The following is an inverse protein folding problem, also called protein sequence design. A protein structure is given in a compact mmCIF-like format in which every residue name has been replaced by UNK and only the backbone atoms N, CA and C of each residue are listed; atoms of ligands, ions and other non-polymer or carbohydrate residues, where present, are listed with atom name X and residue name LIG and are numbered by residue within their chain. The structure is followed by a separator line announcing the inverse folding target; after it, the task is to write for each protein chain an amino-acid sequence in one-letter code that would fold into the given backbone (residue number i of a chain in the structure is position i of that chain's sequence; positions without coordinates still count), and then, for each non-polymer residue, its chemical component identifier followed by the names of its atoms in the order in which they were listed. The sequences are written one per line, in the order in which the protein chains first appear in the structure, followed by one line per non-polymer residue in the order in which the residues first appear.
data_IF_781413110251
#
_entry.id   IF_781413110251
#
_cell.length_a   1.000
_cell.length_b   1.000
_cell.length_c   1.000
_cell.angle_alpha   90.00
_cell.angle_beta   90.00
_cell.angle_gamma   90.00
#
_symmetry.space_group_name_H-M   'P 1'
#
loop_
_entity.id
_entity.type
_entity.pdbx_description
1 polymer ?
#
# COMPACT_ATOMS: atom_id res chain seq x y z
N UNK A 1 25.38 -53.69 13.52
CA UNK A 1 24.47 -53.13 12.56
C UNK A 1 23.97 -52.20 12.31
N UNK A 2 24.42 -51.27 12.60
CA UNK A 2 23.74 -49.77 13.25
C UNK A 2 24.16 -48.59 12.46
N UNK A 3 22.78 -48.21 11.66
CA UNK A 3 22.43 -47.33 11.21
C UNK A 3 22.83 -45.82 12.45
N UNK A 4 23.85 -45.16 12.49
CA UNK A 4 23.12 -43.85 13.39
C UNK A 4 23.65 -42.46 12.69
N UNK A 5 22.21 -42.35 11.41
CA UNK A 5 22.47 -40.75 10.55
C UNK A 5 21.79 -40.07 11.87
N UNK A 6 22.80 -39.56 12.00
CA UNK A 6 22.21 -38.49 13.00
C UNK A 6 22.47 -36.68 12.04
N UNK A 7 21.72 -36.35 10.78
CA UNK A 7 21.91 -35.33 10.68
C UNK A 7 21.95 -34.02 11.36
N UNK A 8 23.60 -33.75 11.01
CA UNK A 8 24.31 -32.61 11.23
C UNK A 8 23.20 -31.37 10.82
N UNK A 9 22.45 -30.56 11.41
CA UNK A 9 22.01 -28.99 11.21
C UNK A 9 23.25 -27.85 11.29
N UNK A 10 23.86 -27.60 9.73
CA UNK A 10 24.92 -27.09 10.14
C UNK A 10 24.45 -25.64 10.68
N UNK A 11 24.68 -25.56 11.78
CA UNK A 11 24.36 -24.25 12.81
C UNK A 11 25.61 -23.45 12.69
N UNK A 12 25.43 -22.58 11.37
CA UNK A 12 26.40 -21.66 11.44
C UNK A 12 26.64 -20.51 12.54
N UNK A 13 27.21 -20.30 13.54
CA UNK A 13 27.70 -20.06 14.49
C UNK A 13 28.26 -18.36 14.25
N UNK A 14 27.26 -17.39 13.77
CA UNK A 14 27.83 -16.10 13.58
C UNK A 14 28.26 -15.30 14.85
N UNK A 15 29.62 -15.09 14.53
CA UNK A 15 30.23 -13.95 15.50
C UNK A 15 29.10 -12.89 16.37
N UNK A 16 28.98 -12.39 17.31
CA UNK A 16 28.63 -11.36 18.16
C UNK A 16 28.27 -9.88 17.60
N UNK A 17 29.64 -9.69 16.50
CA UNK A 17 29.82 -8.56 15.59
C UNK A 17 28.88 -8.86 14.09
N UNK A 18 28.97 -10.06 13.66
CA UNK A 18 28.38 -10.51 12.71
C UNK A 18 26.40 -10.52 12.82
N UNK A 19 26.21 -10.55 13.84
CA UNK A 19 25.11 -10.70 14.83
C UNK A 19 24.28 -9.11 14.62
N UNK A 20 25.48 -8.21 15.50
CA UNK A 20 25.27 -6.49 15.52
C UNK A 20 25.76 -5.97 13.94
N UNK A 21 26.25 -6.45 12.75
CA UNK A 21 26.31 -6.18 11.86
C UNK A 21 24.74 -6.40 11.08
N UNK A 22 24.41 -7.55 11.20
CA UNK A 22 23.30 -7.84 10.95
C UNK A 22 21.83 -7.31 11.41
N UNK A 23 21.75 -7.15 12.25
CA UNK A 23 20.95 -6.53 13.48
C UNK A 23 20.99 -5.08 12.99
N UNK A 24 21.98 -4.16 12.47
CA UNK A 24 22.20 -3.29 12.34
C UNK A 24 21.88 -2.87 10.45
N UNK A 25 21.89 -3.59 10.21
CA UNK A 25 21.22 -3.70 8.24
C UNK A 25 19.98 -3.99 8.58
N UNK A 26 19.68 -5.25 9.43
CA UNK A 26 18.05 -5.39 9.73
C UNK A 26 17.36 -3.85 10.40
N UNK A 27 18.11 -3.18 11.06
CA UNK A 27 17.26 -1.89 11.57
C UNK A 27 17.18 -0.91 10.86
N UNK A 28 18.56 -0.72 9.80
CA UNK A 28 18.81 0.38 8.69
C UNK A 28 17.63 -0.03 7.37
N UNK A 29 17.13 -0.94 7.51
CA UNK A 29 16.34 -1.69 6.49
C UNK A 29 14.50 -2.09 6.98
N UNK A 30 14.34 -1.50 8.41
CA UNK A 30 12.90 -1.52 8.77
C UNK A 30 12.32 0.09 8.77
N UNK A 31 11.67 0.09 8.17
CA UNK A 31 10.47 1.05 7.48
C UNK A 31 9.66 1.47 8.89
N UNK A 32 10.37 2.42 9.62
CA UNK A 32 8.97 3.25 10.90
C UNK A 32 8.28 3.94 10.31
N UNK A 33 7.06 3.77 9.82
CA UNK A 33 5.70 4.36 9.72
C UNK A 33 5.13 4.44 10.47
N UNK A 34 3.89 5.51 10.62
CA UNK A 34 2.98 5.06 11.13
C UNK A 34 1.74 4.71 10.14
N UNK A 35 1.90 3.35 10.10
CA UNK A 35 0.77 2.07 9.04
C UNK A 35 -0.24 2.79 9.70
N UNK A 36 -1.04 2.70 10.63
CA UNK A 36 -2.49 2.47 11.18
C UNK A 36 -2.80 4.61 10.81
N UNK A 37 -2.22 5.46 10.29
CA UNK A 37 -2.51 6.48 9.58
C UNK A 37 -2.94 6.31 8.39
N UNK A 38 -1.94 5.43 7.83
CA UNK A 38 -2.68 5.44 6.11
C UNK A 38 -3.42 4.61 6.01
N UNK A 39 -4.14 3.63 7.38
CA UNK A 39 -5.90 3.03 7.26
C UNK A 39 -6.53 3.70 7.59
N UNK A 40 -6.31 4.71 8.47
CA UNK A 40 -7.46 6.17 8.65
C UNK A 40 -7.66 6.84 7.14
N UNK A 41 -6.69 6.79 6.63
CA UNK A 41 -6.66 7.71 5.04
C UNK A 41 -7.33 6.92 4.28
N UNK A 42 -7.09 5.73 4.28
CA UNK A 42 -8.10 4.88 3.54
C UNK A 42 -9.42 4.68 3.84
N UNK A 43 -9.84 4.71 5.12
CA UNK A 43 -11.05 4.65 5.14
C UNK A 43 -11.99 6.27 4.91
N UNK A 44 -11.28 7.33 5.14
CA UNK A 44 -11.40 8.69 4.73
C UNK A 44 -11.60 8.67 3.29
N UNK A 45 -10.95 8.27 2.57
CA UNK A 45 -10.57 8.42 0.90
C UNK A 45 -11.78 7.31 0.52
N UNK A 46 -12.13 6.12 0.97
CA UNK A 46 -13.48 4.77 0.61
C UNK A 46 -14.71 5.78 1.04
N UNK A 47 -14.74 6.65 1.66
CA UNK A 47 -16.40 7.30 1.78
C UNK A 47 -16.39 8.50 0.83
N UNK A 48 -15.38 8.57 0.14
CA UNK A 48 -16.18 9.66 -1.01
C UNK A 48 -16.96 8.83 -2.16
N UNK A 49 -16.65 7.63 -2.60
CA UNK A 49 -17.63 6.82 -3.31
C UNK A 49 -19.09 6.67 -2.96
N UNK A 50 -19.30 6.27 -1.45
CA UNK A 50 -20.32 6.34 -0.63
C UNK A 50 -20.92 7.60 -0.89
N UNK A 51 -20.61 8.51 -0.13
CA UNK A 51 -21.37 9.66 -0.78
C UNK A 51 -21.40 10.41 -2.12
N UNK A 52 -21.03 9.73 -3.21
CA UNK A 52 -21.50 10.58 -4.46
C UNK A 52 -22.88 9.34 -4.77
N UNK A 53 -22.57 7.96 -4.57
CA UNK A 53 -23.55 7.18 -4.22
C UNK A 53 -24.89 7.79 -3.67
N UNK A 54 -24.35 7.95 -2.48
CA UNK A 54 -25.97 8.75 -2.12
C UNK A 54 -26.61 10.05 -2.36
N UNK A 55 -25.33 11.18 -2.68
CA UNK A 55 -25.65 11.91 -2.60
C UNK A 55 -26.41 12.63 -4.21
N UNK A 56 -25.47 11.82 -5.03
CA UNK A 56 -25.69 11.66 -6.73
C UNK A 56 -26.68 10.66 -7.56
N UNK A 57 -26.52 9.65 -7.10
CA UNK A 57 -27.45 8.32 -7.33
C UNK A 57 -28.95 8.02 -6.81
N UNK A 58 -29.32 8.81 -5.74
CA UNK A 58 -30.04 8.97 -4.83
C UNK A 58 -30.37 7.12 -4.11
N UNK A 59 -29.54 6.89 -3.86
CA UNK A 59 -29.38 5.67 -2.83
C UNK A 59 -29.36 5.70 -1.60
N UNK A 60 -30.79 6.02 -0.85
CA UNK A 60 -31.31 6.08 0.57
C UNK A 60 -30.47 5.46 1.44
N UNK A 61 -29.79 5.88 2.45
CA UNK A 61 -28.87 5.21 3.35
C UNK A 61 -30.11 4.43 4.45
N UNK A 62 -31.11 4.99 4.97
CA UNK A 62 -32.24 4.47 5.23
C UNK A 62 -32.53 3.17 5.41
N UNK A 63 -32.49 3.03 3.80
CA UNK A 63 -33.01 1.80 3.79
C UNK A 63 -31.82 0.84 4.13
N UNK A 64 -31.98 -0.67 5.30
CA UNK A 64 -30.94 -1.24 6.15
C UNK A 64 -30.00 -2.40 4.72
N UNK A 65 -30.82 -2.30 3.57
CA UNK A 65 -29.95 -2.91 2.41
C UNK A 65 -28.71 -2.49 1.61
N UNK A 66 -29.13 -1.01 1.36
CA UNK A 66 -28.22 -0.05 1.11
C UNK A 66 -26.93 0.45 1.96
N UNK A 67 -27.46 0.52 4.01
CA UNK A 67 -26.44 0.94 4.78
C UNK A 67 -25.58 0.26 4.71
N UNK A 68 -26.10 -1.89 4.64
CA UNK A 68 -25.42 -2.78 4.73
C UNK A 68 -23.94 -2.77 3.74
N UNK A 69 -24.86 -2.53 2.13
CA UNK A 69 -23.94 -2.42 0.90
C UNK A 69 -22.80 -1.60 1.16
N UNK A 70 -22.96 -0.50 1.41
CA UNK A 70 -22.14 0.85 1.97
C UNK A 70 -21.37 0.41 2.66
N UNK A 71 -20.98 0.06 3.87
CA UNK A 71 -20.43 -0.57 4.75
C UNK A 71 -19.67 -1.83 4.32
N UNK A 72 -20.07 -2.67 3.83
CA UNK A 72 -19.38 -3.60 3.21
C UNK A 72 -18.25 -3.34 1.80
N UNK A 73 -18.29 -2.14 0.83
CA UNK A 73 -18.01 -1.93 -0.11
C UNK A 73 -16.56 -0.97 0.69
N UNK A 74 -16.81 0.30 1.43
CA UNK A 74 -16.13 1.32 2.17
C UNK A 74 -14.87 0.13 2.90
N UNK A 75 -15.33 -0.82 3.18
CA UNK A 75 -14.85 -1.21 4.32
C UNK A 75 -13.56 -2.14 3.34
N UNK A 76 -14.08 -2.78 2.39
CA UNK A 76 -13.45 -3.56 1.01
C UNK A 76 -12.33 -2.57 0.34
N UNK A 77 -13.00 -1.35 -0.08
CA UNK A 77 -12.17 -0.45 -0.70
C UNK A 77 -11.30 0.47 0.10
N UNK A 78 -11.36 0.74 1.26
CA UNK A 78 -10.45 0.90 2.38
C UNK A 78 -9.10 0.05 2.56
N UNK A 79 -9.81 -1.28 2.57
CA UNK A 79 -8.75 -2.34 2.59
C UNK A 79 -8.04 -2.58 2.04
N UNK A 80 -8.31 -2.51 0.48
CA UNK A 80 -7.41 -2.44 -0.92
C UNK A 80 -6.87 -0.89 -1.02
N UNK A 81 -7.48 -0.29 -0.76
CA UNK A 81 -5.72 1.40 -0.59
C UNK A 81 -5.21 1.01 0.21
N UNK A 82 -5.65 0.44 1.63
CA UNK A 82 -4.55 -0.01 2.47
C UNK A 82 -3.38 -0.80 2.64
N UNK A 83 -3.72 -1.44 1.49
CA UNK A 83 -2.40 -2.85 0.83
C UNK A 83 -1.68 -2.08 -0.21
N UNK A 84 -2.23 -1.14 -0.92
CA UNK A 84 -2.00 0.27 -1.84
C UNK A 84 -0.93 0.63 -1.60
N UNK A 85 -1.12 1.87 -0.32
CA UNK A 85 -0.51 2.71 0.58
C UNK A 85 0.91 1.95 0.89
N UNK A 86 0.67 1.00 1.33
CA UNK A 86 1.55 0.18 1.99
C UNK A 86 3.06 0.05 1.22
N UNK A 87 2.57 -1.29 0.46
CA UNK A 87 3.93 -1.53 -0.89
C UNK A 87 4.28 -0.35 -1.51
N UNK A 88 3.23 0.51 -2.06
CA UNK A 88 3.75 2.08 -2.72
C UNK A 88 4.49 2.70 -2.22
N UNK A 89 4.39 3.12 -0.83
CA UNK A 89 5.13 3.67 0.17
C UNK A 89 6.31 3.17 0.55
N UNK A 90 6.66 1.64 0.40
CA UNK A 90 7.76 0.89 0.66
C UNK A 90 8.45 0.76 -1.32
N UNK A 91 8.22 0.75 -2.10
CA UNK A 91 8.26 0.85 -3.21
C UNK A 91 9.40 1.81 -3.80
N UNK A 92 8.46 3.19 -3.32
CA UNK A 92 8.87 4.52 -3.47
C UNK A 92 10.29 5.30 -2.71
N UNK A 93 10.06 4.71 -1.18
CA UNK A 93 10.88 4.68 -0.03
C UNK A 93 12.66 3.91 -0.68
N UNK A 94 12.40 2.84 -1.07
CA UNK A 94 13.53 1.50 -1.63
C UNK A 94 14.18 2.80 -2.79
N UNK A 95 13.27 3.25 -3.94
CA UNK A 95 13.45 3.87 -5.27
C UNK A 95 14.66 4.31 -4.88
N UNK A 96 14.26 5.62 -3.72
CA UNK A 96 14.51 6.44 -3.31
C UNK A 96 15.65 5.97 -2.62
N UNK A 97 16.36 4.54 -1.90
CA UNK A 97 17.63 4.79 -1.07
C UNK A 97 19.02 4.26 -2.09
N UNK A 98 19.16 4.18 -3.18
CA UNK A 98 19.94 3.78 -4.27
C UNK A 98 20.77 5.00 -4.20
N UNK A 99 20.65 6.46 -3.50
CA UNK A 99 21.01 7.84 -3.60
C UNK A 99 21.93 7.98 -2.36
N UNK A 100 22.58 7.06 -1.28
CA UNK A 100 22.48 6.86 -0.27
C UNK A 100 23.78 7.00 -0.23
N UNK A 101 24.80 6.53 -1.05
CA UNK A 101 26.11 6.54 -0.59
C UNK A 101 26.97 7.88 -0.92
N UNK A 102 26.15 8.82 -0.55
CA UNK A 102 26.92 10.13 -1.26
C UNK A 102 26.86 10.61 -0.01
N UNK A 103 26.30 10.57 1.21
CA UNK A 103 26.09 11.87 2.38
C UNK A 103 27.04 11.27 3.47
N UNK A 104 27.15 12.07 4.48
CA UNK A 104 28.10 12.08 5.40
C UNK A 104 27.20 11.31 6.44
N UNK A 105 27.74 10.32 7.30
CA UNK A 105 26.98 9.81 8.57
C UNK A 105 25.71 10.80 9.27
N UNK A 106 26.47 11.96 9.79
CA UNK A 106 25.66 12.80 10.83
C UNK A 106 24.35 13.30 10.48
N UNK A 107 24.03 13.27 9.41
CA UNK A 107 22.60 13.83 8.53
C UNK A 107 21.66 12.69 7.93
N UNK A 108 22.12 11.10 8.29
CA UNK A 108 21.25 10.40 7.70
C UNK A 108 20.27 10.27 7.62
N UNK A 109 19.82 9.94 9.35
CA UNK A 109 18.60 10.07 9.70
C UNK A 109 17.41 11.29 10.04
N UNK A 110 17.94 12.26 9.60
CA UNK A 110 17.12 13.52 9.12
C UNK A 110 16.42 12.88 7.96
N UNK A 111 17.89 12.92 7.11
CA UNK A 111 17.48 12.75 5.26
C UNK A 111 16.78 11.78 5.37
N UNK A 112 16.64 10.18 5.81
CA UNK A 112 15.88 8.90 6.37
C UNK A 112 14.46 9.53 6.71
N UNK A 113 14.16 10.45 7.36
CA UNK A 113 12.74 10.90 7.86
C UNK A 113 12.38 12.11 7.31
N UNK A 114 13.02 12.66 6.33
CA UNK A 114 12.44 13.94 5.26
C UNK A 114 12.06 12.96 4.02
N UNK A 115 13.10 11.57 3.22
CA UNK A 115 12.34 10.91 2.35
C UNK A 115 11.39 10.31 2.36
N UNK A 116 11.27 9.99 3.64
CA UNK A 116 10.04 8.69 3.84
C UNK A 116 8.84 9.63 4.01
N UNK A 117 9.04 11.17 4.49
CA UNK A 117 8.01 11.73 4.08
C UNK A 117 6.97 12.20 3.08
N UNK A 118 8.23 12.58 2.13
CA UNK A 118 8.15 12.06 0.24
C UNK A 118 8.00 11.63 -0.05
N UNK A 119 7.95 10.65 0.35
CA UNK A 119 7.59 8.99 -0.15
C UNK A 119 5.91 8.93 0.29
N UNK A 120 5.72 8.96 1.41
CA UNK A 120 4.34 8.99 1.85
C UNK A 120 3.58 9.96 1.32
N UNK A 121 3.84 11.61 1.68
CA UNK A 121 3.11 12.52 0.84
C UNK A 121 2.97 12.17 -0.82
N UNK A 122 3.73 12.08 -1.94
CA UNK A 122 3.89 11.24 -3.02
C UNK A 122 3.14 10.19 -3.17
N UNK A 123 2.97 9.08 -2.06
CA UNK A 123 2.11 8.25 -2.03
C UNK A 123 0.46 8.27 -2.20
N UNK A 124 0.27 9.33 -0.93
CA UNK A 124 -1.19 9.29 -0.70
C UNK A 124 -1.47 10.24 -1.76
N UNK A 125 -0.48 11.29 -1.99
CA UNK A 125 -1.25 12.20 -3.13
C UNK A 125 -1.58 11.61 -4.58
N UNK A 126 -0.97 10.57 -4.77
CA UNK A 126 -1.05 10.23 -6.38
C UNK A 126 -2.04 9.02 -6.12
N UNK A 127 -2.08 8.06 -5.10
CA UNK A 127 -3.00 6.94 -5.16
C UNK A 127 -4.71 7.49 -4.94
N UNK A 128 -4.69 8.63 -4.39
CA UNK A 128 -5.71 9.16 -3.77
C UNK A 128 -6.14 10.13 -5.42
N UNK A 129 -5.14 10.60 -6.04
CA UNK A 129 -5.72 11.40 -7.13
C UNK A 129 -6.33 10.48 -8.04
N UNK A 130 -5.73 9.37 -8.28
CA UNK A 130 -6.09 8.73 -9.55
C UNK A 130 -7.04 7.34 -8.84
N UNK A 131 -7.35 7.22 -7.80
CA UNK A 131 -8.68 6.62 -7.47
C UNK A 131 -9.78 7.76 -7.12
N UNK A 132 -9.78 9.11 -6.60
CA UNK A 132 -10.64 9.99 -7.19
C UNK A 132 -11.07 10.32 -8.26
N UNK A 133 -9.82 10.55 -9.35
CA UNK A 133 -11.02 10.75 -10.57
C UNK A 133 -11.30 9.61 -11.74
N UNK A 134 -10.41 8.22 -11.39
CA UNK A 134 -11.27 7.41 -12.05
C UNK A 134 -12.47 6.64 -11.55
N UNK A 135 -12.57 7.02 -9.97
CA UNK A 135 -13.96 6.49 -9.42
C UNK A 135 -14.67 7.26 -9.51
N UNK A 136 -14.69 8.46 -10.09
CA UNK A 136 -15.67 9.75 -10.20
C UNK A 136 -16.23 9.59 -11.71
N UNK A 137 -14.94 9.37 -12.66
CA UNK A 137 -15.70 8.79 -14.33
C UNK A 137 -16.05 7.67 -14.40
N UNK A 138 -15.79 6.67 -13.64
CA UNK A 138 -16.38 5.49 -13.56
C UNK A 138 -18.09 5.83 -13.07
N UNK A 139 -18.45 6.46 -11.94
CA UNK A 139 -19.61 6.79 -11.16
C UNK A 139 -20.28 7.58 -12.57
N UNK A 140 -20.11 8.91 -13.17
CA UNK A 140 -20.68 9.51 -14.14
C UNK A 140 -20.94 8.52 -15.45
N UNK A 141 -19.88 7.73 -15.82
CA UNK A 141 -19.78 6.96 -16.83
C UNK A 141 -21.21 6.03 -16.77
N UNK A 142 -21.00 5.09 -15.71
CA UNK A 142 -22.12 4.17 -15.28
C UNK A 142 -23.50 4.83 -14.84
N UNK A 143 -23.46 5.94 -14.15
CA UNK A 143 -24.80 7.43 -13.99
C UNK A 143 -25.47 7.10 -15.34
N UNK A 144 -25.02 7.18 -16.88
CA UNK A 144 -25.88 7.11 -18.03
C UNK A 144 -26.68 6.03 -18.69
N UNK A 145 -25.97 4.76 -17.91
CA UNK A 145 -26.02 3.24 -18.51
C UNK A 145 -26.64 2.44 -17.67
N UNK A 146 -26.68 2.27 -16.09
CA UNK A 146 -26.50 1.07 -15.25
C UNK A 146 -26.98 1.28 -14.25
N UNK A 147 -27.77 0.62 -13.27
CA UNK A 147 -28.35 0.24 -12.08
C UNK A 147 -27.08 0.78 -11.02
N UNK A 148 -27.92 2.16 -10.58
CA UNK A 148 -27.12 2.65 -9.02
C UNK A 148 -25.99 2.41 -8.54
N UNK A 149 -26.84 0.85 -8.00
CA UNK A 149 -26.52 -0.46 -7.20
C UNK A 149 -25.25 -0.93 -7.26
N UNK A 150 -25.25 -1.20 -8.57
CA UNK A 150 -24.13 -2.34 -9.22
C UNK A 150 -23.53 -1.10 -9.50
N UNK A 151 -23.17 0.24 -10.30
CA UNK A 151 -22.27 1.05 -10.48
C UNK A 151 -21.55 1.70 -8.88
N UNK A 152 -22.11 1.55 -7.68
CA UNK A 152 -21.33 1.36 -6.70
C UNK A 152 -20.95 0.67 -5.76
N UNK A 153 -21.12 -0.67 -6.21
CA UNK A 153 -20.06 -2.14 -6.20
C UNK A 153 -19.22 -1.60 -7.28
N UNK A 154 -19.08 -1.50 -8.13
CA UNK A 154 -18.30 -1.65 -9.32
C UNK A 154 -17.28 -0.41 -9.41
N UNK A 155 -17.18 0.89 -9.39
CA UNK A 155 -16.84 1.96 -9.54
C UNK A 155 -15.32 2.01 -8.55
N UNK A 156 -16.02 2.05 -7.06
CA UNK A 156 -14.54 2.12 -6.06
C UNK A 156 -14.12 0.63 -6.43
N UNK A 157 -14.58 -0.71 -6.08
CA UNK A 157 -14.13 -1.67 -5.69
C UNK A 157 -13.17 -2.20 -7.88
N UNK A 158 -13.23 -1.42 -8.61
CA UNK A 158 -12.46 -1.97 -9.72
C UNK A 158 -11.07 -0.80 -9.45
N UNK A 159 -11.59 0.14 -9.47
CA UNK A 159 -10.48 1.31 -9.13
C UNK A 159 -9.59 0.99 -8.19
N UNK A 160 -9.97 0.64 -6.81
CA UNK A 160 -9.21 0.03 -5.48
C UNK A 160 -8.38 -0.91 -6.51
N UNK A 161 -8.75 -2.11 -6.68
CA UNK A 161 -8.40 -3.38 -7.66
C UNK A 161 -7.12 -2.86 -8.37
N UNK A 162 -7.28 -1.86 -9.46
CA UNK A 162 -6.25 -1.72 -10.12
C UNK A 162 -5.16 -0.63 -9.56
N UNK A 163 -5.63 -0.10 -8.47
CA UNK A 163 -4.53 0.63 -7.68
C UNK A 163 -3.55 -0.30 -7.05
N UNK A 164 -4.17 -1.27 -6.42
CA UNK A 164 -3.33 -2.41 -5.75
C UNK A 164 -2.55 -3.14 -6.97
N UNK A 165 -3.40 -3.78 -7.98
CA UNK A 165 -2.47 -4.46 -8.92
C UNK A 165 -1.57 -3.10 -9.19
N UNK A 166 -1.46 -1.54 -9.66
CA UNK A 166 -0.29 -1.40 -10.06
C UNK A 166 0.60 -1.00 -9.09
N UNK A 167 0.53 -1.31 -7.49
CA UNK A 167 1.50 -1.51 -6.18
C UNK A 167 1.75 -2.29 -6.54
N UNK A 168 1.37 -3.17 -6.88
CA UNK A 168 2.13 -4.96 -6.67
C UNK A 168 3.10 -4.55 -8.45
N UNK A 169 2.44 -4.14 -9.19
CA UNK A 169 3.44 -4.26 -10.22
C UNK A 169 4.48 -3.41 -10.35
N UNK A 170 4.40 -2.44 -9.52
CA UNK A 170 5.93 -1.25 -9.07
C UNK A 170 7.11 -2.27 -8.28
N UNK A 171 6.25 -2.57 -7.37
CA UNK A 171 6.74 -3.81 -6.33
C UNK A 171 7.77 -4.33 -6.91
N UNK A 172 7.47 -5.49 -8.13
CA UNK A 172 7.71 -6.40 -8.51
C UNK A 172 9.07 -5.81 -9.47
N UNK A 173 8.44 -4.65 -10.37
CA UNK A 173 9.52 -4.24 -11.49
C UNK A 173 10.55 -3.82 -10.64
N UNK A 174 10.74 -3.54 -9.71
CA UNK A 174 11.47 -2.87 -7.95
C UNK A 174 12.23 -3.49 -8.16
N UNK A 175 12.05 -4.91 -7.72
CA UNK A 175 12.34 -6.28 -7.33
C UNK A 175 13.50 -6.94 -8.48
N UNK A 176 12.93 -7.04 -9.75
CA UNK A 176 13.47 -7.46 -11.22
C UNK A 176 14.56 -6.36 -11.29
N UNK A 177 14.72 -5.10 -10.69
CA UNK A 177 15.52 -4.40 -11.29
C UNK A 177 17.06 -4.53 -9.79
N UNK A 178 16.82 -4.96 -8.90
CA UNK A 178 17.92 -5.20 -8.04
C UNK A 178 18.33 -6.35 -8.15
N UNK A 179 17.26 -7.36 -8.69
CA UNK A 179 17.72 -8.29 -9.14
C UNK A 179 19.38 -8.58 -10.01
N UNK A 180 18.96 -8.05 -11.03
CA UNK A 180 19.73 -7.64 -11.96
C UNK A 180 20.87 -6.88 -12.05
N UNK A 181 21.10 -6.12 -10.74
CA UNK A 181 22.12 -5.19 -9.83
C UNK A 181 23.21 -6.56 -9.05
N UNK A 182 22.62 -7.30 -9.23
CA UNK A 182 23.80 -8.26 -8.08
C UNK A 182 24.75 -9.06 -9.64
#
# INVERSE_FOLDING_TARGET
MDHDLSRTHGGIRLSREDEKILEDRISANTLVYPKQALIIVALITAFQPVYLSHAVNGLDWAQPANSALYVIVALFTAYMLSQAYIVMVESEFWRQQRHYSEVAKGDEKVLHKRRLQVAVGYTLFFVNSVFSTICTLMHVYMLRHSDPRVSFMLSPTMTAALLWLVAQKNEESRCRRMARHK
#
